data_IF_387905470490
#
_entry.id   IF_387905470490
#
_cell.length_a   1.000
_cell.length_b   1.000
_cell.length_c   1.000
_cell.angle_alpha   90.00
_cell.angle_beta   90.00
_cell.angle_gamma   90.00
#
_symmetry.space_group_name_H-M   'P 1'
#
loop_
_entity.id
_entity.type
_entity.pdbx_description
1 polymer ?
#
# COMPACT_ATOMS: atom_id res chain seq x y z
N UNK A 1 14.36 5.59 -14.59
CA UNK A 1 14.17 4.81 -16.25
C UNK A 1 13.92 3.78 -16.10
N UNK A 2 12.77 2.93 -16.66
CA UNK A 2 12.31 1.99 -17.33
C UNK A 2 13.46 0.56 -17.56
N UNK A 3 13.32 -0.17 -16.96
CA UNK A 3 14.60 -1.26 -16.97
C UNK A 3 13.65 -2.59 -18.41
N UNK A 4 12.48 -2.15 -18.35
CA UNK A 4 11.69 -2.82 -19.63
C UNK A 4 11.81 -2.20 -20.97
N UNK A 5 12.69 -2.78 -22.37
CA UNK A 5 13.11 -2.27 -23.39
C UNK A 5 11.87 -2.05 -24.27
N UNK A 6 10.92 -2.73 -24.12
CA UNK A 6 9.39 -2.76 -24.68
C UNK A 6 8.63 -1.34 -23.84
N UNK A 7 8.84 -0.87 -22.90
CA UNK A 7 8.08 0.72 -22.65
C UNK A 7 8.93 2.23 -23.06
N UNK A 8 8.62 2.87 -23.11
CA UNK A 8 9.04 4.42 -22.95
C UNK A 8 9.77 4.35 -21.89
N UNK A 9 11.16 5.32 -22.14
CA UNK A 9 12.28 5.79 -20.75
C UNK A 9 11.56 6.35 -19.97
N UNK A 10 10.59 7.10 -19.92
CA UNK A 10 10.11 7.32 -19.00
C UNK A 10 8.15 6.71 -18.53
N UNK A 11 8.16 5.64 -17.46
CA UNK A 11 7.22 4.69 -17.70
C UNK A 11 6.85 5.32 -16.25
N UNK A 12 5.21 4.63 -16.09
CA UNK A 12 5.31 4.70 -14.87
C UNK A 12 3.98 3.08 -14.55
N UNK A 13 3.76 2.65 -13.62
CA UNK A 13 3.00 1.75 -13.33
C UNK A 13 1.73 1.28 -14.41
N UNK A 14 1.34 2.14 -14.71
CA UNK A 14 0.02 2.43 -15.47
C UNK A 14 0.39 1.88 -16.61
N UNK A 15 1.93 2.24 -17.87
CA UNK A 15 2.28 1.35 -18.94
C UNK A 15 2.52 0.02 -18.87
N UNK A 16 3.10 -0.09 -17.24
CA UNK A 16 3.19 -1.87 -16.94
C UNK A 16 2.18 -2.76 -17.11
N UNK A 17 0.54 -1.98 -16.76
CA UNK A 17 -0.29 -2.38 -16.46
C UNK A 17 -1.22 -2.90 -17.97
N UNK A 18 -0.51 -1.64 -18.70
CA UNK A 18 -0.94 -1.73 -20.40
C UNK A 18 -0.24 -3.00 -21.32
N UNK A 19 0.89 -2.93 -20.80
CA UNK A 19 1.62 -3.53 -21.61
C UNK A 19 1.65 -5.55 -21.00
N UNK A 20 0.81 -5.25 -20.20
CA UNK A 20 0.41 -6.90 -18.85
C UNK A 20 -0.78 -7.08 -18.96
N UNK A 21 -1.98 -6.70 -19.91
CA UNK A 21 -2.75 -6.60 -19.48
C UNK A 21 -3.79 -7.97 -18.36
N UNK A 22 -3.05 -9.12 -18.81
CA UNK A 22 -3.87 -10.41 -18.42
C UNK A 22 -3.28 -10.22 -16.57
N UNK A 23 -1.86 -10.10 -16.46
CA UNK A 23 -1.62 -9.71 -14.80
C UNK A 23 -2.23 -8.25 -14.43
N UNK A 24 -2.45 -7.37 -15.48
CA UNK A 24 -3.14 -5.99 -14.88
C UNK A 24 -4.64 -6.30 -14.18
N UNK A 25 -5.03 -7.11 -14.63
CA UNK A 25 -6.70 -7.53 -14.67
C UNK A 25 -6.61 -8.54 -13.47
N UNK A 26 -5.91 -9.27 -13.12
CA UNK A 26 -5.51 -10.31 -12.04
C UNK A 26 -5.02 -9.83 -10.41
N UNK A 27 -4.26 -8.63 -10.27
CA UNK A 27 -3.33 -8.19 -9.88
C UNK A 27 -4.10 -6.69 -9.11
N UNK A 28 -5.00 -6.38 -9.63
CA UNK A 28 -6.20 -5.24 -9.71
C UNK A 28 -7.14 -5.41 -8.85
N UNK A 29 -7.85 -6.60 -10.07
CA UNK A 29 -8.56 -7.71 -8.82
C UNK A 29 -8.54 -7.82 -7.50
N UNK A 30 -7.24 -8.70 -7.41
CA UNK A 30 -6.75 -8.77 -5.85
C UNK A 30 -6.70 -7.46 -5.13
N UNK A 31 -6.30 -6.50 -5.81
CA UNK A 31 -6.17 -5.26 -4.85
C UNK A 31 -7.06 -4.80 -4.33
N UNK A 32 -8.43 -4.78 -5.29
CA UNK A 32 -9.73 -3.92 -5.09
C UNK A 32 -10.20 -5.06 -3.87
N UNK A 33 -10.19 -6.12 -3.84
CA UNK A 33 -10.65 -6.99 -2.69
C UNK A 33 -10.13 -6.93 -1.36
N UNK A 34 -8.76 -6.76 -1.36
CA UNK A 34 -7.94 -6.30 -0.40
C UNK A 34 -7.92 -5.43 0.24
N UNK A 35 -8.24 -3.90 -0.52
CA UNK A 35 -8.39 -2.71 -0.18
C UNK A 35 -9.65 -2.15 -0.09
N UNK A 36 -10.51 -2.67 -0.86
CA UNK A 36 -11.61 -1.86 -0.63
C UNK A 36 -12.83 -3.14 -0.25
N UNK A 37 -12.64 -4.41 -0.53
CA UNK A 37 -13.56 -5.45 0.34
C UNK A 37 -14.29 -5.23 1.29
N UNK A 38 -15.47 -5.93 1.86
CA UNK A 38 -15.76 -5.63 3.46
C UNK A 38 -14.76 -6.48 4.65
N UNK A 39 -14.90 -5.84 5.21
CA UNK A 39 -13.79 -5.94 6.39
C UNK A 39 -13.64 -5.19 7.75
N UNK A 40 -12.52 -5.40 8.65
CA UNK A 40 -12.38 -4.86 9.77
C UNK A 40 -12.27 -3.77 9.68
N UNK A 41 -10.98 -3.93 8.59
CA UNK A 41 -10.28 -2.82 8.49
C UNK A 41 -10.83 -1.60 7.62
N UNK A 42 -10.85 -0.36 7.91
CA UNK A 42 -11.82 0.83 7.05
C UNK A 42 -11.05 0.59 5.90
N UNK A 43 -11.21 1.61 4.62
CA UNK A 43 -10.32 1.40 3.48
C UNK A 43 -9.30 2.36 3.45
N UNK A 44 -9.71 3.47 4.12
CA UNK A 44 -8.58 4.57 4.84
C UNK A 44 -7.27 3.61 5.82
N UNK A 45 -7.44 3.14 6.80
CA UNK A 45 -7.04 2.26 7.31
C UNK A 45 -5.89 1.09 6.65
N UNK A 46 -6.23 0.55 5.55
CA UNK A 46 -5.69 0.09 4.54
C UNK A 46 -5.19 0.78 3.81
N UNK A 47 -5.13 1.82 3.26
CA UNK A 47 -3.94 2.78 2.28
C UNK A 47 -3.17 3.25 3.74
N UNK A 48 -3.09 3.68 4.67
CA UNK A 48 -1.94 3.69 5.44
C UNK A 48 -1.29 2.74 5.80
N UNK A 49 -1.80 1.59 5.78
CA UNK A 49 -0.89 0.36 6.17
C UNK A 49 0.43 0.13 4.84
N UNK A 50 -0.82 0.06 3.77
CA UNK A 50 -0.07 -0.24 2.16
C UNK A 50 1.36 1.03 2.34
N UNK A 51 0.94 2.21 2.60
CA UNK A 51 1.61 3.32 2.07
C UNK A 51 2.63 3.02 2.93
N UNK A 52 3.10 3.15 4.27
CA UNK A 52 3.77 2.87 5.57
C UNK A 52 4.23 2.05 5.13
N UNK A 53 3.68 0.62 4.77
CA UNK A 53 4.51 -0.67 4.41
C UNK A 53 6.10 -0.40 3.01
N UNK A 54 5.30 0.82 2.53
CA UNK A 54 5.90 1.12 1.07
C UNK A 54 6.85 1.57 1.29
N UNK A 55 6.96 2.47 2.25
CA UNK A 55 8.03 3.66 2.45
C UNK A 55 8.94 2.95 3.62
N UNK A 56 8.62 1.82 4.53
CA UNK A 56 9.46 0.60 4.46
C UNK A 56 10.40 0.09 3.43
N UNK A 57 10.17 -0.19 2.60
CA UNK A 57 10.63 -0.68 1.12
C UNK A 57 11.27 0.14 0.48
N UNK A 58 11.29 1.28 1.16
CA UNK A 58 11.65 2.63 0.12
C UNK A 58 11.17 2.75 -1.08
N UNK A 59 10.06 2.13 -1.63
CA UNK A 59 9.37 2.40 -3.01
C UNK A 59 8.83 3.46 -3.03
N UNK A 60 9.34 4.70 -3.64
CA UNK A 60 8.90 5.81 -3.65
C UNK A 60 7.39 6.45 -4.54
N UNK A 61 7.32 5.38 -5.71
CA UNK A 61 6.42 5.57 -6.19
C UNK A 61 4.82 5.22 -5.43
N UNK A 62 5.50 3.85 -4.93
CA UNK A 62 4.17 3.06 -4.09
C UNK A 62 3.88 3.42 -2.77
N UNK A 63 4.84 4.34 -2.23
CA UNK A 63 4.90 5.35 -0.78
C UNK A 63 4.45 6.71 -0.66
N UNK A 64 4.61 7.28 -2.36
CA UNK A 64 3.42 8.57 -2.73
C UNK A 64 2.48 8.25 -3.08
N UNK A 65 2.35 7.50 -4.08
CA UNK A 65 0.67 7.02 -4.43
C UNK A 65 -0.46 6.61 -3.08
N UNK A 66 0.05 5.76 -2.30
CA UNK A 66 -0.83 5.58 -1.69
C UNK A 66 -0.98 6.40 -0.27
N UNK A 67 0.06 7.32 -0.24
CA UNK A 67 0.13 8.28 0.70
C UNK A 67 -0.58 9.35 0.29
N UNK A 68 -1.24 9.88 -0.73
CA UNK A 68 -1.98 11.07 -1.92
C UNK A 68 -3.60 10.42 -1.39
N UNK A 69 -3.53 9.05 -1.91
CA UNK A 69 -4.57 8.42 -1.43
C UNK A 69 -5.21 8.03 0.48
N UNK A 70 -4.41 8.15 0.98
CA UNK A 70 -5.00 8.04 1.98
C UNK A 70 -5.17 9.53 2.48
N UNK A 71 -4.51 10.26 2.75
CA UNK A 71 -4.47 11.86 2.93
C UNK A 71 -5.93 12.39 2.01
N UNK A 72 -6.08 12.14 1.21
CA UNK A 72 -7.50 12.29 0.43
C UNK A 72 -8.55 11.99 1.53
N UNK A 73 -8.33 10.66 1.78
CA UNK A 73 -9.44 9.48 2.21
C UNK A 73 -9.23 9.97 4.06
N UNK A 74 -8.88 11.24 4.56
CA UNK A 74 -9.06 11.62 5.56
C UNK A 74 -7.76 11.63 6.49
N UNK A 75 -6.54 10.49 6.32
CA UNK A 75 -5.44 10.51 7.06
C UNK A 75 -4.14 12.13 7.02
N UNK A 76 -4.26 12.18 7.89
CA UNK A 76 -3.78 13.50 8.66
C UNK A 76 -2.43 13.89 7.98
N UNK A 77 -2.12 14.84 6.70
CA UNK A 77 -1.15 14.87 5.82
C UNK A 77 0.46 15.07 7.00
N UNK A 78 1.38 14.21 6.54
CA UNK A 78 2.67 13.68 6.81
C UNK A 78 2.32 12.89 8.53
N UNK A 79 1.46 12.68 8.56
CA UNK A 79 1.33 11.09 9.51
C UNK A 79 2.27 9.75 9.55
N UNK A 80 2.05 9.28 8.01
CA UNK A 80 2.62 7.97 7.60
C UNK A 80 4.03 8.36 7.84
N UNK A 81 4.69 9.94 7.25
CA UNK A 81 5.72 10.04 7.09
C UNK A 81 6.62 10.06 8.74
N UNK A 82 5.97 10.51 9.71
CA UNK A 82 6.04 10.53 11.28
C UNK A 82 6.11 9.18 11.70
N UNK A 83 5.13 8.29 11.11
CA UNK A 83 5.19 6.74 11.66
C UNK A 83 6.59 6.39 11.49
N UNK A 84 7.06 6.56 9.94
CA UNK A 84 8.36 6.03 9.56
C UNK A 84 9.56 6.40 9.86
N UNK A 85 9.32 7.45 10.84
CA UNK A 85 10.18 8.63 11.73
C UNK A 85 10.50 7.36 13.12
N UNK A 86 8.97 7.57 13.61
CA UNK A 86 8.81 6.90 14.95
C UNK A 86 7.53 6.38 15.22
N UNK A 87 6.88 5.11 15.03
CA UNK A 87 5.43 4.49 15.56
C UNK A 87 5.02 5.53 16.55
N UNK A 88 5.77 5.25 18.01
CA UNK A 88 5.92 5.29 19.67
C UNK A 88 5.23 6.96 19.21
N UNK A 89 5.73 7.65 18.36
CA UNK A 89 5.41 9.10 18.83
C UNK A 89 4.75 9.57 17.47
N UNK A 90 4.31 9.01 16.50
CA UNK A 90 3.40 9.07 15.69
C UNK A 90 2.13 9.41 15.94
N UNK A 91 1.39 10.59 15.72
CA UNK A 91 0.10 11.03 15.75
C UNK A 91 -0.80 10.06 15.76
N UNK A 92 -1.23 8.85 15.57
CA UNK A 92 -1.48 7.86 15.17
C UNK A 92 -2.18 7.12 16.48
N UNK A 93 -3.71 6.89 16.19
CA UNK A 93 -4.06 5.74 17.56
C UNK A 93 -3.22 4.92 18.06
N UNK A 94 -3.36 4.91 19.37
CA UNK A 94 -2.23 4.22 20.07
C UNK A 94 -2.92 2.61 19.45
N UNK A 95 -4.16 2.25 19.37
CA UNK A 95 -4.41 0.96 18.75
C UNK A 95 -4.08 0.31 17.35
N UNK A 96 -3.93 1.57 16.91
CA UNK A 96 -3.19 1.17 15.42
C UNK A 96 -2.13 0.89 15.43
N UNK A 97 -1.12 1.28 16.20
CA UNK A 97 0.49 0.90 16.73
C UNK A 97 1.14 -0.22 16.60
N UNK A 98 0.64 -1.43 17.25
CA UNK A 98 0.62 -2.77 17.22
C UNK A 98 0.77 -2.98 15.68
N UNK A 99 -0.55 -2.51 15.05
CA UNK A 99 -0.29 -2.64 13.47
C UNK A 99 0.94 -2.95 12.18
N UNK A 100 0.40 -1.69 12.57
CA UNK A 100 2.40 -0.48 12.43
C UNK A 100 3.31 -1.69 12.49
N UNK A 101 3.57 -1.69 13.89
CA UNK A 101 4.69 -2.57 14.28
C UNK A 101 4.65 -4.10 13.65
N UNK A 102 3.98 -4.52 13.42
CA UNK A 102 3.58 -6.03 12.84
C UNK A 102 4.09 -5.96 11.53
N UNK A 103 2.91 -4.92 10.90
CA UNK A 103 3.29 -4.57 8.91
C UNK A 103 5.13 -4.40 8.96
N UNK A 104 5.31 -3.40 9.70
CA UNK A 104 6.77 -3.20 9.73
C UNK A 104 7.79 -4.25 9.67
N UNK A 105 7.64 -5.01 10.75
CA UNK A 105 8.42 -6.59 11.32
C UNK A 105 7.89 -7.22 10.16
N UNK A 106 7.12 -8.05 9.56
CA UNK A 106 6.67 -8.73 8.23
C UNK A 106 7.47 -8.24 7.24
N UNK A 107 7.73 -7.24 6.69
CA UNK A 107 7.80 -6.48 5.45
C UNK A 107 9.66 -6.83 5.50
N UNK A 108 9.96 -6.28 6.55
CA UNK A 108 11.79 -6.33 7.01
C UNK A 108 12.21 -7.67 7.21
N UNK A 109 12.23 -8.38 8.37
CA UNK A 109 12.05 -9.47 8.95
C UNK A 109 10.74 -10.92 8.87
N UNK A 110 10.44 -11.13 7.78
CA UNK A 110 8.80 -12.06 7.95
C UNK A 110 9.06 -13.67 8.42
N UNK A 111 10.79 -13.96 8.67
CA UNK A 111 10.90 -15.54 8.90
C UNK A 111 10.71 -15.07 10.70
N UNK A 112 11.04 -13.95 11.07
CA UNK A 112 11.05 -13.39 13.01
C UNK A 112 9.42 -13.15 13.10
N UNK A 113 8.48 -13.36 12.64
CA UNK A 113 7.31 -13.10 13.17
C UNK A 113 6.82 -14.12 14.44
N UNK A 114 6.35 -13.68 15.08
CA UNK A 114 5.55 -14.85 16.78
C UNK A 114 4.71 -14.39 16.99
N UNK A 115 3.96 -15.18 17.74
CA UNK A 115 2.60 -15.66 18.23
C UNK A 115 2.89 -14.34 19.33
N UNK A 116 3.73 -13.49 19.68
CA UNK A 116 3.97 -12.21 20.60
C UNK A 116 3.18 -10.98 20.07
N UNK A 117 3.81 -11.09 18.44
CA UNK A 117 3.63 -9.51 17.68
C UNK A 117 2.02 -9.93 17.30
N UNK A 118 1.29 -11.00 17.12
CA UNK A 118 -0.23 -10.96 16.97
C UNK A 118 -0.86 -10.85 18.27
N UNK A 119 -0.34 -10.65 19.54
CA UNK A 119 -1.00 -11.24 20.91
C UNK A 119 -1.07 -9.05 21.20
N UNK A 120 -0.04 -8.95 20.60
CA UNK A 120 0.43 -7.17 20.73
C UNK A 120 -1.07 -6.52 20.19
N UNK A 121 -1.13 -7.04 18.85
CA UNK A 121 -2.24 -6.82 18.07
C UNK A 121 -4.04 -7.13 18.55
N UNK A 122 -4.14 -7.80 19.31
CA UNK A 122 -5.22 -7.87 20.10
C UNK A 122 -5.16 -7.78 21.46
N UNK A 123 -4.05 -7.28 22.03
CA UNK A 123 -4.07 -6.93 23.15
C UNK A 123 -4.70 -4.96 23.09
N UNK A 124 -4.85 -4.70 21.72
CA UNK A 124 -5.53 -3.26 21.79
C UNK A 124 -7.45 -3.56 20.65
N UNK A 125 -7.60 -4.65 21.20
CA UNK A 125 -9.28 -5.08 20.66
C UNK A 125 -9.20 -5.13 19.20
N UNK A 126 -8.16 -5.79 18.43
CA UNK A 126 -8.25 -6.13 17.08
C UNK A 126 -8.58 -7.73 16.68
N UNK A 127 -9.64 -7.94 15.96
CA UNK A 127 -9.96 -9.35 15.61
C UNK A 127 -8.85 -9.47 14.83
N UNK A 128 -8.43 -11.41 15.15
CA UNK A 128 -7.52 -12.21 13.99
C UNK A 128 -8.34 -11.41 11.97
N UNK A 129 -9.33 -11.45 12.04
CA UNK A 129 -9.85 -11.06 10.77
C UNK A 129 -8.92 -9.60 10.35
N UNK A 130 -8.98 -8.44 11.61
CA UNK A 130 -8.44 -7.48 10.82
C UNK A 130 -6.68 -7.72 11.08
N UNK A 131 -6.56 -8.88 11.65
CA UNK A 131 -5.22 -9.19 11.85
C UNK A 131 -4.70 -9.58 10.34
N UNK A 132 -5.36 -10.84 9.68
CA UNK A 132 -5.25 -11.13 8.63
C UNK A 132 -5.75 -10.37 7.35
N UNK A 133 -6.59 -9.50 7.61
CA UNK A 133 -6.47 -7.91 6.65
C UNK A 133 -5.10 -7.20 6.33
N UNK A 134 -4.33 -7.08 7.64
CA UNK A 134 -3.24 -5.99 7.71
C UNK A 134 -2.08 -7.25 7.13
N UNK A 135 -1.91 -8.29 7.11
CA UNK A 135 -1.06 -9.35 6.61
C UNK A 135 -1.56 -9.07 5.25
N UNK A 136 -2.55 -9.71 4.67
CA UNK A 136 -3.06 -9.05 3.31
C UNK A 136 -2.45 -8.20 2.45
N UNK A 137 -2.57 -6.67 3.12
CA UNK A 137 -2.34 -5.68 2.49
C UNK A 137 -0.69 -5.67 2.75
N UNK A 138 0.31 -6.19 3.99
CA UNK A 138 1.10 -6.42 3.84
C UNK A 138 2.00 -7.14 2.53
N UNK A 139 1.07 -8.07 2.48
CA UNK A 139 1.65 -9.00 1.39
C UNK A 139 1.59 -8.42 -0.10
N UNK A 140 0.44 -7.34 -0.31
CA UNK A 140 0.21 -6.85 -1.17
C UNK A 140 1.14 -6.00 -1.46
N UNK A 141 1.55 -4.75 -0.71
CA UNK A 141 2.88 -3.45 -0.87
C UNK A 141 3.75 -4.31 -0.95
N UNK A 142 4.16 -5.44 -0.71
CA UNK A 142 5.46 -6.13 -0.57
C UNK A 142 5.50 -6.90 -2.25
N UNK A 143 4.41 -7.19 -2.76
CA UNK A 143 4.61 -7.67 -4.32
C UNK A 143 4.26 -6.40 -5.37
N UNK A 144 3.27 -5.60 -4.94
CA UNK A 144 3.68 -3.95 -5.94
C UNK A 144 4.84 -3.32 -5.45
N UNK A 145 5.29 -3.33 -4.87
CA UNK A 145 6.66 -2.76 -4.52
C UNK A 145 7.99 -3.16 -5.56
N UNK A 146 7.98 -4.46 -5.15
CA UNK A 146 8.90 -5.60 -5.72
C UNK A 146 9.21 -5.41 -7.47
N UNK A 147 7.35 -5.81 -7.94
CA UNK A 147 7.22 -5.54 -9.45
C UNK A 147 7.23 -3.88 -10.16
N UNK A 148 7.16 -2.76 -9.17
CA UNK A 148 7.49 -1.06 -9.70
C UNK A 148 8.56 -0.86 -9.41
N UNK A 149 9.82 -1.04 -8.59
CA UNK A 149 10.98 -1.07 -7.94
C UNK A 149 11.57 -1.97 -8.99
N UNK A 150 11.73 -3.02 -9.51
CA UNK A 150 12.02 -4.24 -10.45
C UNK A 150 11.86 -3.53 -11.82
N UNK A 151 10.52 -3.05 -12.41
CA UNK A 151 10.88 -2.69 -13.69
C UNK A 151 11.03 -1.21 -13.63
N UNK A 152 11.68 -0.47 -12.58
CA UNK A 152 12.49 0.94 -12.57
C UNK A 152 11.74 1.96 -13.44
N UNK A 153 10.11 1.91 -13.29
CA UNK A 153 9.50 3.09 -13.57
C UNK A 153 9.06 3.42 -12.24
N UNK A 154 8.52 5.05 -12.43
CA UNK A 154 8.25 5.72 -11.41
C UNK A 154 7.32 6.99 -11.50
N UNK A 155 6.96 8.01 -11.05
CA UNK A 155 6.04 8.70 -11.22
C UNK A 155 6.15 9.90 -10.31
N UNK A 156 5.72 11.50 -10.64
CA UNK A 156 5.67 12.61 -9.64
C UNK A 156 4.40 13.03 -8.96
N UNK A 157 4.81 13.56 -8.00
CA UNK A 157 3.49 14.17 -7.14
C UNK A 157 2.18 14.18 -7.70
N UNK A 158 2.47 15.18 -9.17
CA UNK A 158 1.48 15.56 -9.85
C UNK A 158 0.58 14.22 -10.20
N UNK A 159 1.57 13.24 -10.64
CA UNK A 159 0.59 12.33 -11.33
C UNK A 159 0.12 11.27 -9.72
N UNK A 160 0.64 11.16 -8.94
CA UNK A 160 0.30 10.49 -7.65
C UNK A 160 -1.29 11.66 -7.13
N UNK A 161 -1.28 12.69 -6.97
CA UNK A 161 -2.63 13.15 -7.10
C UNK A 161 -3.51 13.02 -7.77
N UNK A 162 -3.08 12.36 -9.36
CA UNK A 162 -4.44 12.71 -9.87
C UNK A 162 -4.54 11.06 -9.53
N UNK A 163 -4.11 9.95 -9.56
CA UNK A 163 -4.17 8.32 -9.31
C UNK A 163 -4.74 8.48 -8.10
N UNK A 164 -4.73 9.42 -6.60
CA UNK A 164 -5.20 9.58 -5.58
C UNK A 164 -7.02 9.99 -5.73
N UNK A 165 -6.83 10.69 -6.79
CA UNK A 165 -8.55 11.00 -7.03
C UNK A 165 -9.33 10.00 -7.56
N UNK A 166 -8.36 8.95 -8.56
CA UNK A 166 -9.43 8.18 -8.81
C UNK A 166 -9.21 7.14 -8.30
N UNK A 167 -8.63 6.89 -7.36
CA UNK A 167 -8.79 5.42 -5.83
C UNK A 167 -9.02 5.46 -4.96
N UNK A 168 -9.15 7.07 -4.43
CA UNK A 168 -10.27 6.81 -3.51
C UNK A 168 -11.68 7.00 -3.06
N UNK A 169 -12.01 7.46 -4.72
CA UNK A 169 -13.31 7.28 -5.42
C UNK A 169 -13.56 6.18 -5.33
N UNK A 170 -13.05 5.25 -6.48
CA UNK A 170 -13.58 3.97 -7.66
C UNK A 170 -12.82 2.91 -7.27
N UNK A 171 -11.87 3.13 -6.18
CA UNK A 171 -10.60 1.84 -5.88
C UNK A 171 -9.54 1.52 -6.89
N UNK A 172 -9.49 0.31 -6.89
CA UNK A 172 -8.40 -0.26 -7.69
C UNK A 172 -9.07 -0.69 -8.93
N UNK A 173 -10.51 -0.67 -9.51
CA UNK A 173 -10.72 -1.12 -10.95
C UNK A 173 -9.62 -0.28 -11.86
N UNK A 174 -9.62 -1.30 -12.95
CA UNK A 174 -8.79 -0.93 -14.20
C UNK A 174 -9.51 0.16 -14.97
N UNK A 175 -9.34 1.27 -14.85
CA UNK A 175 -9.50 2.09 -15.72
C UNK A 175 -9.52 1.48 -17.30
N UNK A 176 -10.71 1.78 -17.72
CA UNK A 176 -11.45 1.22 -19.28
C UNK A 176 -10.01 1.73 -20.40
N UNK A 177 -9.37 1.03 -20.54
CA UNK A 177 -8.21 1.50 -21.85
C UNK A 177 -9.05 2.03 -22.50
N UNK A 178 -9.04 3.25 -23.24
CA UNK A 178 -9.45 3.62 -24.03
C UNK A 178 -8.85 3.03 -25.17
N UNK A 179 -9.38 1.90 -26.43
CA UNK A 179 -8.92 1.63 -27.27
C UNK A 179 -8.89 2.02 -28.69
#
# INVERSE_FOLDING_TARGET
MAHLKNLPEQSTLLDVLQAYPRMAQLTTALAQEIMRGPGELTPTQRELLFAFGSGVNACHFCHGSHTAVAERMGVAPGLIDAALIGIDTAPVDDRFKPLLRYVKKLTETPSRITDADADAVRAMGWSDAALHEAILVCALHNFFNRWVNGTGVDADEAFFAQVAKHMATDGYQVLPVSG
#
